data_IF_567052714878
#
_entry.id   IF_567052714878
#
_cell.length_a   1.000
_cell.length_b   1.000
_cell.length_c   1.000
_cell.angle_alpha   90.00
_cell.angle_beta   90.00
_cell.angle_gamma   90.00
#
_symmetry.space_group_name_H-M   'P 1'
#
loop_
_entity.id
_entity.type
_entity.pdbx_description
1 polymer ?
#
# COMPACT_ATOMS: atom_id res chain seq x y z
N UNK A 1 5.60 0.14 6.57
CA UNK A 1 5.89 -0.14 5.40
C UNK A 1 4.51 -0.75 4.31
N UNK A 2 4.58 -2.11 4.68
CA UNK A 2 3.50 -3.15 4.07
C UNK A 2 2.24 -2.47 4.20
N UNK A 3 1.93 -2.07 5.05
CA UNK A 3 0.41 -1.35 4.99
C UNK A 3 -0.41 -0.35 3.92
N UNK A 4 1.05 0.61 3.85
CA UNK A 4 1.08 1.31 3.20
C UNK A 4 1.54 1.24 1.75
N UNK A 5 1.66 0.49 1.28
CA UNK A 5 2.07 -0.65 -0.52
C UNK A 5 0.77 -0.94 -0.66
N UNK A 6 0.06 -1.56 0.28
CA UNK A 6 -1.40 -2.15 0.20
C UNK A 6 -2.01 -1.36 -0.31
N UNK A 7 -2.46 -0.07 0.65
CA UNK A 7 -3.39 0.74 0.65
C UNK A 7 -2.96 1.74 -0.46
N UNK A 8 -1.92 1.88 -0.87
CA UNK A 8 -1.83 2.42 -2.40
C UNK A 8 -1.85 1.35 -3.61
N UNK A 9 -1.56 0.24 -3.09
CA UNK A 9 -2.21 -0.49 -4.65
C UNK A 9 -3.44 -0.62 -4.96
N UNK A 10 -4.40 -0.58 -3.54
CA UNK A 10 -6.09 -0.74 -3.55
C UNK A 10 -6.35 0.71 -3.82
N UNK A 11 -5.76 2.09 -3.97
CA UNK A 11 -6.31 3.61 -3.94
C UNK A 11 -6.83 3.54 -5.79
N UNK A 12 -5.66 2.57 -6.44
CA UNK A 12 -6.60 2.15 -7.89
C UNK A 12 -8.07 1.87 -8.22
N UNK A 13 -8.28 2.36 -8.94
CA UNK A 13 -10.09 2.05 -8.82
C UNK A 13 -10.36 1.20 -9.66
N UNK A 14 -9.16 -0.02 -10.22
CA UNK A 14 -9.12 -0.68 -11.62
C UNK A 14 -8.71 -2.15 -10.46
N UNK A 15 -8.37 -1.75 -8.98
CA UNK A 15 -7.79 -2.87 -8.62
C UNK A 15 -9.03 -3.45 -7.08
N UNK A 16 -9.58 -4.53 -7.45
CA UNK A 16 -10.46 -4.79 -6.38
C UNK A 16 -10.04 -5.45 -4.72
N UNK A 17 -8.91 -5.96 -5.06
CA UNK A 17 -8.61 -6.28 -3.74
C UNK A 17 -6.84 -6.46 -4.28
N UNK A 18 -6.65 -6.68 -3.08
CA UNK A 18 -4.45 -7.22 -2.74
C UNK A 18 -4.13 -8.68 -2.48
N UNK A 19 -4.02 -9.50 -2.94
CA UNK A 19 -3.00 -10.75 -2.40
C UNK A 19 -1.86 -10.15 -2.00
N UNK A 20 -1.68 -10.49 -0.68
CA UNK A 20 -0.23 -10.68 -0.08
C UNK A 20 0.47 -11.81 0.26
N UNK A 21 1.32 -11.87 0.38
CA UNK A 21 1.74 -13.22 0.82
C UNK A 21 2.33 -12.74 2.47
N UNK A 22 2.09 -13.87 3.09
CA UNK A 22 2.90 -14.30 4.49
C UNK A 22 3.31 -15.12 5.25
N UNK A 23 4.88 -15.31 5.85
CA UNK A 23 5.37 -16.39 5.89
C UNK A 23 5.08 -16.62 7.58
N UNK A 24 4.82 -15.93 8.03
CA UNK A 24 4.10 -15.69 9.58
C UNK A 24 3.03 -15.10 10.01
N UNK A 25 2.17 -15.15 11.30
CA UNK A 25 1.06 -14.44 11.45
C UNK A 25 1.68 -13.26 12.10
N UNK A 26 2.73 -12.96 12.41
CA UNK A 26 3.01 -11.69 12.56
C UNK A 26 3.13 -10.44 11.32
N UNK A 27 3.50 -11.23 10.51
CA UNK A 27 3.39 -10.31 9.44
C UNK A 27 1.85 -9.87 8.68
N UNK A 28 1.22 -11.07 8.77
CA UNK A 28 0.06 -10.87 8.57
C UNK A 28 -0.69 -9.41 9.68
N UNK A 29 -0.56 -9.74 10.50
CA UNK A 29 -0.86 -8.58 11.55
C UNK A 29 -0.45 -7.40 11.14
N UNK A 30 0.99 -7.43 10.89
CA UNK A 30 1.41 -6.20 10.67
C UNK A 30 0.72 -5.43 9.60
N UNK A 31 -0.08 -6.01 8.69
CA UNK A 31 -0.37 -5.54 7.80
C UNK A 31 -2.27 -6.18 7.69
N UNK A 32 -2.54 -6.29 8.30
CA UNK A 32 -4.12 -6.66 8.30
C UNK A 32 -5.05 -5.60 8.22
N UNK A 33 -4.38 -3.97 8.52
CA UNK A 33 -5.00 -2.97 8.45
C UNK A 33 -5.63 -2.32 7.11
N UNK A 34 -4.15 -2.35 6.33
CA UNK A 34 -4.21 -1.87 5.12
C UNK A 34 -5.30 -1.33 4.30
N UNK A 35 -5.99 -1.87 4.50
CA UNK A 35 -7.99 -1.51 3.70
C UNK A 35 -8.25 -0.31 4.63
N UNK A 36 -8.16 0.16 5.81
CA UNK A 36 -8.09 0.83 6.68
C UNK A 36 -7.63 2.33 6.49
N UNK A 37 -6.10 2.30 5.88
CA UNK A 37 -5.31 3.35 5.88
C UNK A 37 -5.17 4.04 4.72
N UNK A 38 -5.86 5.36 5.05
CA UNK A 38 -5.82 6.26 3.47
C UNK A 38 -4.82 6.86 3.58
N UNK A 39 -4.82 6.84 2.27
CA UNK A 39 -3.27 7.91 1.94
C UNK A 39 -3.66 8.73 1.42
N UNK A 40 -3.17 10.47 1.62
CA UNK A 40 -3.65 11.61 1.30
C UNK A 40 -3.32 11.84 0.20
N UNK A 41 -3.65 12.75 -0.65
CA UNK A 41 -2.85 13.17 -2.27
C UNK A 41 -1.31 13.53 -1.71
N UNK A 42 -0.74 14.34 -1.10
CA UNK A 42 0.13 14.48 -0.96
C UNK A 42 1.43 13.04 -0.58
N UNK A 43 1.21 11.98 0.37
CA UNK A 43 1.41 11.02 0.95
C UNK A 43 1.60 10.11 -0.94
N UNK A 44 0.51 10.36 -1.52
CA UNK A 44 0.50 9.56 -2.60
C UNK A 44 1.78 10.46 -3.81
N UNK A 45 1.46 11.26 -4.13
CA UNK A 45 2.22 12.31 -5.01
C UNK A 45 4.16 12.07 -4.43
N UNK A 46 4.22 12.11 -3.02
CA UNK A 46 5.20 11.74 -2.64
C UNK A 46 5.96 10.31 -2.80
N UNK A 47 5.15 9.50 -2.95
CA UNK A 47 5.84 8.04 -3.62
C UNK A 47 5.74 7.96 -5.23
N UNK A 48 4.49 8.44 -6.09
CA UNK A 48 4.77 9.16 -7.42
C UNK A 48 6.28 9.72 -7.32
N UNK A 49 6.21 10.92 -7.19
CA UNK A 49 7.79 11.84 -7.34
C UNK A 49 8.85 10.70 -7.19
N UNK A 50 8.84 10.10 -6.00
CA UNK A 50 10.21 9.11 -5.60
C UNK A 50 10.18 8.18 -6.79
N UNK A 51 9.05 7.47 -7.36
CA UNK A 51 9.52 6.32 -8.39
C UNK A 51 9.52 7.14 -9.65
N UNK A 52 9.27 8.80 -10.01
CA UNK A 52 10.02 8.93 -11.61
C UNK A 52 11.14 9.33 -11.21
N UNK A 53 11.79 9.79 -10.11
CA UNK A 53 13.26 9.92 -10.13
C UNK A 53 14.29 8.92 -10.10
N UNK A 54 13.35 7.74 -9.51
CA UNK A 54 14.20 6.22 -9.54
C UNK A 54 14.32 5.60 -10.74
N UNK A 55 13.83 5.95 -11.67
CA UNK A 55 13.75 5.44 -13.25
C UNK A 55 14.67 6.10 -14.33
#
# INVERSE_FOLDING_TARGET
PGEVAIAWTLRNPAVTGAIVGARNARQANGVMRAGELRLSDKEVNEIEEFLETAA
#
